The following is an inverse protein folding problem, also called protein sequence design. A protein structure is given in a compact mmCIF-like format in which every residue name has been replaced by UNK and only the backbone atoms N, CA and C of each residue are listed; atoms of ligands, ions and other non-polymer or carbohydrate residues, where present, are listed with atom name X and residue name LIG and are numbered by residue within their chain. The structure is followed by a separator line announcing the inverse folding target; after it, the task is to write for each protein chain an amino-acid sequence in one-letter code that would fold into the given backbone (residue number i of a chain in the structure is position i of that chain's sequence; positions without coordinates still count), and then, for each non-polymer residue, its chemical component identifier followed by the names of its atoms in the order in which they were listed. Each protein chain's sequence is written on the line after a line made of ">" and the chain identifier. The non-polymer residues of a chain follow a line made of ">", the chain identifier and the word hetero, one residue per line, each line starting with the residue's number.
data_IF_585423866396
#
_entry.id   IF_585423866396
#
_cell.length_a   1.000
_cell.length_b   1.000
_cell.length_c   1.000
_cell.angle_alpha   90.00
_cell.angle_beta   90.00
_cell.angle_gamma   90.00
#
_symmetry.space_group_name_H-M   'P 1'
#
loop_
_entity.id
_entity.type
_entity.pdbx_description
1 polymer ?
#
# COMPACT_ATOMS: atom_id res chain seq x y z
N UNK A 1 -10.25 -65.62 -5.00
CA UNK A 1 -9.77 -64.58 -5.52
C UNK A 1 -10.25 -62.91 -5.74
N UNK A 2 -11.03 -62.91 -5.26
CA UNK A 2 -11.85 -61.97 -4.95
C UNK A 2 -11.52 -60.86 -3.66
N UNK A 3 -10.96 -61.25 -2.88
CA UNK A 3 -10.26 -60.62 -1.59
C UNK A 3 -9.16 -59.43 -1.38
N UNK A 4 -8.08 -60.19 -1.93
CA UNK A 4 -7.04 -59.49 -2.18
C UNK A 4 -6.90 -58.07 -3.21
N UNK A 5 -7.92 -57.80 -4.35
CA UNK A 5 -8.40 -56.42 -4.72
C UNK A 5 -9.00 -55.34 -3.99
N UNK A 6 -9.83 -55.39 -2.83
CA UNK A 6 -10.82 -54.95 -2.12
C UNK A 6 -9.65 -54.04 -1.27
N UNK A 7 -8.48 -54.34 -0.96
CA UNK A 7 -7.86 -53.87 0.29
C UNK A 7 -6.61 -53.03 -0.92
N UNK A 8 -6.41 -53.34 -2.21
CA UNK A 8 -5.26 -52.69 -2.80
C UNK A 8 -6.39 -51.05 -3.06
N UNK A 9 -7.66 -51.12 -3.16
CA UNK A 9 -7.99 -49.91 -3.34
C UNK A 9 -8.42 -49.08 -2.53
N UNK A 10 -8.15 -49.78 -1.18
CA UNK A 10 -9.19 -49.11 -0.14
C UNK A 10 -7.59 -48.04 0.87
N UNK A 11 -6.16 -48.82 0.30
CA UNK A 11 -5.09 -48.31 0.78
C UNK A 11 -4.95 -47.02 -0.50
N UNK A 12 -4.88 -47.23 -1.71
CA UNK A 12 -5.12 -46.46 -2.52
C UNK A 12 -5.56 -45.18 -2.30
N UNK A 13 -7.09 -45.11 -1.99
CA UNK A 13 -7.51 -43.92 -1.84
C UNK A 13 -7.61 -42.96 -0.52
N UNK A 14 -6.43 -44.12 0.39
CA UNK A 14 -6.25 -43.15 2.07
C UNK A 14 -5.30 -42.16 1.39
N UNK A 15 -4.18 -42.61 0.80
CA UNK A 15 -3.34 -41.58 0.56
C UNK A 15 -3.48 -40.76 -0.41
N UNK A 16 -4.50 -40.44 -0.75
CA UNK A 16 -5.13 -39.17 -2.16
C UNK A 16 -5.63 -38.18 -1.23
N UNK A 17 -6.05 -38.58 0.06
CA UNK A 17 -6.36 -37.18 1.44
C UNK A 17 -5.54 -36.29 1.75
N UNK A 18 -4.31 -36.89 1.52
CA UNK A 18 -3.20 -36.20 2.71
C UNK A 18 -2.30 -35.02 1.94
N UNK A 19 -2.31 -35.31 0.50
CA UNK A 19 -1.78 -34.47 -0.20
C UNK A 19 -2.43 -32.80 -0.91
N UNK A 20 -3.59 -32.28 -0.11
CA UNK A 20 -4.66 -31.08 -0.21
C UNK A 20 -4.74 -30.20 0.80
N UNK A 21 -3.70 -30.43 2.24
CA UNK A 21 -3.20 -29.18 3.21
C UNK A 21 -2.64 -28.58 3.39
N UNK A 22 -1.42 -28.57 1.82
CA UNK A 22 -0.35 -27.92 1.78
C UNK A 22 -0.01 -26.80 0.79
N UNK A 23 -1.60 -26.37 0.45
CA UNK A 23 -2.10 -25.48 -0.23
C UNK A 23 -2.62 -24.06 0.65
N UNK A 24 -2.40 -24.16 1.52
CA UNK A 24 -3.03 -22.49 2.82
C UNK A 24 -1.93 -21.63 3.27
N UNK A 25 -1.51 -21.71 2.47
CA UNK A 25 -0.32 -19.85 2.91
C UNK A 25 0.22 -19.43 1.64
N UNK A 26 -0.15 -19.55 0.22
CA UNK A 26 0.26 -18.55 -0.55
C UNK A 26 0.28 -17.44 0.13
N UNK A 27 0.84 -16.87 0.69
CA UNK A 27 0.18 -15.24 1.46
C UNK A 27 0.55 -14.29 0.12
N UNK A 28 -0.67 -13.90 -0.38
CA UNK A 28 -0.36 -12.85 -1.64
C UNK A 28 0.99 -11.78 -1.32
N UNK A 29 1.36 -11.98 -2.67
CA UNK A 29 2.57 -10.69 -2.61
C UNK A 29 1.56 -9.14 -2.18
N UNK A 30 2.36 -8.33 -1.32
CA UNK A 30 1.77 -6.83 -1.05
C UNK A 30 1.76 -6.26 -2.60
N UNK A 31 0.32 -5.88 -2.67
CA UNK A 31 0.40 -4.54 -3.89
C UNK A 31 1.04 -3.41 -3.53
N UNK A 32 1.80 -2.61 -4.20
CA UNK A 32 2.20 -1.39 -4.16
C UNK A 32 1.25 -0.65 -4.47
N UNK A 33 0.25 0.77 -3.43
CA UNK A 33 -0.27 1.62 -3.46
C UNK A 33 0.22 2.72 -4.76
N UNK A 34 1.96 2.85 -5.25
CA UNK A 34 2.32 3.34 -6.02
C UNK A 34 3.51 3.05 -6.49
N UNK A 35 4.32 3.75 -7.25
CA UNK A 35 5.78 3.52 -7.71
C UNK A 35 6.41 4.55 -8.10
N UNK A 36 7.51 4.47 -8.14
CA UNK A 36 8.58 5.89 -8.41
C UNK A 36 8.70 5.55 -10.11
N UNK A 37 8.17 6.81 -10.23
CA UNK A 37 8.36 7.42 -11.57
C UNK A 37 9.72 7.71 -11.60
N UNK A 38 10.45 6.25 -12.50
CA UNK A 38 11.48 6.83 -12.97
C UNK A 38 11.53 7.30 -14.72
N UNK A 39 11.78 8.65 -14.34
CA UNK A 39 11.75 9.80 -15.42
C UNK A 39 13.29 10.71 -15.21
N UNK A 40 14.24 10.32 -16.22
CA UNK A 40 15.13 11.39 -15.89
C UNK A 40 14.75 12.99 -15.87
N UNK A 41 15.07 14.06 -14.86
CA UNK A 41 14.36 14.71 -14.90
C UNK A 41 14.87 15.55 -15.99
N UNK A 42 13.85 16.15 -16.44
CA UNK A 42 14.15 16.85 -17.73
C UNK A 42 14.41 18.38 -17.37
N UNK A 43 15.17 18.90 -17.50
CA UNK A 43 16.31 19.71 -17.88
C UNK A 43 15.69 20.84 -17.11
N UNK A 44 13.74 21.33 -17.64
CA UNK A 44 13.14 22.35 -17.64
C UNK A 44 12.37 21.96 -16.05
N UNK A 45 12.64 20.70 -15.05
CA UNK A 45 12.19 20.80 -13.92
C UNK A 45 12.84 22.04 -12.82
N UNK A 46 12.72 23.50 -13.51
CA UNK A 46 12.55 24.36 -12.42
C UNK A 46 12.36 23.86 -10.74
N UNK A 47 13.79 23.87 -10.18
CA UNK A 47 13.79 23.90 -8.58
C UNK A 47 13.15 24.58 -7.92
N UNK A 48 11.45 24.06 -7.86
CA UNK A 48 10.58 24.85 -6.92
C UNK A 48 11.47 25.28 -5.63
N UNK A 49 11.20 26.46 -5.29
CA UNK A 49 11.67 26.67 -3.51
C UNK A 49 11.78 25.62 -3.25
N UNK A 50 12.70 25.04 -2.73
CA UNK A 50 12.36 23.88 -1.54
C UNK A 50 12.45 24.51 -0.11
N UNK A 51 11.19 24.08 0.12
CA UNK A 51 10.60 24.08 1.73
C UNK A 51 11.31 24.08 2.79
N UNK A 52 12.16 24.52 4.08
CA UNK A 52 13.16 24.50 4.29
C UNK A 52 12.94 23.46 5.40
N UNK A 53 11.75 22.39 5.27
CA UNK A 53 11.37 21.58 6.42
C UNK A 53 11.42 20.10 5.34
N UNK A 54 11.02 20.02 3.84
CA UNK A 54 11.88 19.09 3.22
C UNK A 54 13.18 19.02 2.99
N UNK A 55 13.30 17.26 3.38
CA UNK A 55 14.10 16.76 3.49
C UNK A 55 14.36 16.21 1.76
N UNK A 56 13.50 15.25 1.34
CA UNK A 56 13.41 15.07 0.02
C UNK A 56 12.24 14.88 -1.02
N UNK A 57 12.47 14.73 -1.82
CA UNK A 57 11.10 15.05 -2.59
C UNK A 57 11.31 13.64 -3.99
N UNK A 58 10.20 12.72 -4.41
CA UNK A 58 10.32 12.26 -5.27
C UNK A 58 8.80 11.81 -5.96
N UNK A 59 8.70 11.90 -7.12
CA UNK A 59 7.60 11.72 -8.04
C UNK A 59 7.18 10.82 -7.84
N UNK A 60 6.15 9.90 -7.82
CA UNK A 60 5.24 8.61 -7.77
C UNK A 60 3.80 8.71 -8.52
N UNK A 61 4.10 7.58 -9.47
CA UNK A 61 2.21 7.37 -9.63
C UNK A 61 1.55 6.15 -9.22
N UNK A 62 0.31 6.65 -8.68
CA UNK A 62 -0.45 5.67 -7.99
C UNK A 62 -1.19 4.41 -8.83
N UNK A 63 -1.17 3.76 -8.25
CA UNK A 63 -2.23 2.21 -8.61
C UNK A 63 -3.92 2.59 -8.22
N UNK A 64 -4.21 2.85 -9.71
CA UNK A 64 -5.59 3.60 -9.73
C UNK A 64 -6.28 2.66 -9.10
N UNK A 65 -6.60 1.24 -9.53
CA UNK A 65 -7.08 0.10 -9.36
C UNK A 65 -7.08 -0.15 -8.15
N UNK A 66 -5.89 0.03 -7.24
CA UNK A 66 -5.99 -0.11 -5.75
C UNK A 66 -6.44 0.76 -5.07
N UNK A 67 -6.62 1.93 -5.69
CA UNK A 67 -7.15 3.70 -4.84
C UNK A 67 -8.71 3.20 -4.90
N UNK A 68 -9.39 2.61 -6.14
CA UNK A 68 -10.82 2.18 -6.07
C UNK A 68 -11.12 1.12 -5.25
N UNK A 69 -10.29 0.55 -4.66
CA UNK A 69 -10.65 -0.45 -3.80
C UNK A 69 -9.95 -0.09 -2.29
N UNK A 70 -9.53 0.68 -2.35
CA UNK A 70 -9.09 1.48 -0.49
C UNK A 70 -10.00 2.43 -0.61
N UNK A 71 -10.72 2.92 -1.29
CA UNK A 71 -12.07 4.25 -1.45
C UNK A 71 -13.04 3.44 -0.80
N UNK A 72 -13.54 2.22 -1.69
CA UNK A 72 -14.90 1.27 -1.22
C UNK A 72 -14.33 0.69 0.35
N UNK A 73 -15.39 1.54 1.63
CA UNK A 73 -15.37 0.96 3.02
C UNK A 73 -16.43 -0.68 2.82
N UNK A 74 -16.93 -1.22 2.03
CA UNK A 74 -18.00 -2.12 1.36
C UNK A 74 -16.34 -3.47 1.40
N UNK A 75 -15.62 -3.13 0.51
CA UNK A 75 -14.23 -3.74 0.17
C UNK A 75 -13.52 -4.85 0.70
N UNK A 76 -14.15 -5.44 2.19
CA UNK A 76 -13.15 -5.62 3.27
C UNK A 76 -13.23 -7.60 2.98
N UNK A 77 -12.40 -8.38 2.81
CA UNK A 77 -10.95 -7.85 3.03
C UNK A 77 -10.26 -7.21 2.14
N UNK A 78 -9.72 -6.16 2.30
CA UNK A 78 -8.27 -5.49 1.36
C UNK A 78 -7.41 -6.63 1.19
N UNK A 79 -6.88 -6.16 -0.24
CA UNK A 79 -5.65 -7.02 -0.33
C UNK A 79 -4.55 -6.50 0.51
N UNK A 80 -3.08 -7.11 0.71
CA UNK A 80 -2.21 -6.53 0.91
C UNK A 80 -1.44 -5.54 0.40
N UNK A 81 -1.81 -4.46 1.13
CA UNK A 81 -0.87 -3.41 0.26
C UNK A 81 -0.15 -2.63 1.44
N UNK A 82 1.11 -2.34 0.42
CA UNK A 82 2.06 -1.61 0.46
C UNK A 82 2.58 -0.28 0.16
N UNK A 83 3.30 0.77 0.71
CA UNK A 83 3.94 1.67 0.34
C UNK A 83 5.66 1.58 0.22
N UNK A 84 5.91 2.24 -1.02
CA UNK A 84 7.54 2.53 -0.70
C UNK A 84 7.67 3.92 -0.31
N UNK A 85 8.55 4.00 0.75
CA UNK A 85 9.02 5.27 1.16
C UNK A 85 10.65 5.72 -0.16
N UNK A 86 11.18 6.66 0.98
CA UNK A 86 12.43 6.27 -0.19
C UNK A 86 13.41 5.46 0.11
N UNK A 87 13.57 5.15 1.06
CA UNK A 87 14.72 4.21 1.22
C UNK A 87 14.49 2.72 0.72
N UNK A 88 13.67 2.39 -0.07
CA UNK A 88 13.22 0.81 -1.15
C UNK A 88 12.08 0.38 -0.46
N UNK A 89 12.55 0.42 1.29
CA UNK A 89 11.67 -0.57 2.10
C UNK A 89 10.05 -0.84 1.65
N UNK A 90 9.90 -1.66 1.69
CA UNK A 90 7.85 -1.57 1.19
C UNK A 90 7.10 -1.83 2.75
N UNK A 91 6.45 -0.44 3.02
CA UNK A 91 5.93 -0.59 4.49
C UNK A 91 4.31 -1.17 4.13
N UNK A 92 3.88 -3.09 4.39
CA UNK A 92 2.48 -2.83 4.42
C UNK A 92 1.67 -1.91 5.53
N UNK A 93 0.24 -1.51 4.72
CA UNK A 93 -0.30 -0.97 5.69
C UNK A 93 -1.38 -1.56 6.36
N UNK A 94 -1.77 -1.77 7.38
CA UNK A 94 -3.23 -2.18 8.04
C UNK A 94 -4.04 -0.91 8.70
N UNK A 95 -5.23 -1.39 7.26
CA UNK A 95 -6.16 -0.45 7.43
C UNK A 95 -7.55 -0.69 8.08
N UNK A 96 -6.85 0.27 9.46
CA UNK A 96 -8.25 0.11 10.44
C UNK A 96 -9.55 0.92 10.15
N UNK A 97 -9.63 2.03 9.32
CA UNK A 97 -10.63 2.81 9.25
C UNK A 97 -10.86 2.93 7.39
N UNK A 98 -12.15 3.08 6.69
CA UNK A 98 -12.29 3.83 5.61
C UNK A 98 -13.65 4.31 5.63
N UNK A 99 -13.68 5.62 5.28
CA UNK A 99 -15.07 6.22 5.56
C UNK A 99 -15.06 6.73 3.90
N UNK A 100 -15.96 6.26 3.30
CA UNK A 100 -16.65 6.40 1.97
C UNK A 100 -17.40 8.08 2.06
N UNK A 101 -17.55 8.67 1.08
CA UNK A 101 -18.22 9.61 0.82
C UNK A 101 -19.10 9.50 -0.21
N UNK A 102 -20.04 10.15 -0.55
CA UNK A 102 -21.31 10.19 -2.04
C UNK A 102 -20.62 10.61 -2.47
N UNK A 103 -19.29 11.67 -2.74
CA UNK A 103 -18.47 12.69 -3.83
C UNK A 103 -17.49 11.95 -3.68
N UNK A 104 -17.31 10.82 -4.45
CA UNK A 104 -16.14 10.08 -4.84
C UNK A 104 -14.83 10.56 -3.99
N UNK A 105 -15.16 10.44 -2.89
CA UNK A 105 -14.06 10.64 -1.80
C UNK A 105 -14.01 9.76 -0.15
N UNK A 106 -12.86 9.87 0.00
CA UNK A 106 -12.61 8.43 1.12
C UNK A 106 -11.89 9.22 2.32
N UNK A 107 -12.05 8.95 3.60
CA UNK A 107 -10.70 8.95 4.19
C UNK A 107 -10.57 7.50 4.48
N UNK A 108 -9.53 7.67 4.55
CA UNK A 108 -8.74 5.82 4.90
C UNK A 108 -7.31 6.34 6.12
N UNK A 109 -7.41 5.47 6.74
CA UNK A 109 -6.85 5.59 8.34
C UNK A 109 -6.22 4.21 8.35
N UNK A 110 -4.86 4.23 9.36
CA UNK A 110 -4.75 2.77 9.44
C UNK A 110 -3.29 2.86 10.20
N UNK A 111 -2.17 2.14 10.66
CA UNK A 111 -1.35 1.59 10.60
C UNK A 111 0.19 0.92 9.69
N UNK A 112 0.71 1.00 10.07
CA UNK A 112 1.70 0.28 9.64
C UNK A 112 2.13 -0.79 10.28
N UNK A 113 2.10 -2.10 9.80
CA UNK A 113 2.51 -3.63 10.16
C UNK A 113 4.05 -3.51 10.45
N UNK A 114 3.92 -4.40 11.73
CA UNK A 114 5.27 -5.20 12.22
C UNK A 114 6.74 -5.61 10.59
N UNK A 115 7.78 -4.33 11.48
CA UNK A 115 8.59 -4.12 12.22
C UNK A 115 8.16 -2.89 12.48
N UNK A 116 7.28 -1.97 11.21
CA UNK A 116 7.24 -0.58 11.50
C UNK A 116 6.48 -0.14 12.65
N UNK A 117 6.55 1.48 13.20
CA UNK A 117 5.09 1.64 14.23
C UNK A 117 5.23 3.45 13.64
N UNK A 118 4.02 2.99 13.32
CA UNK A 118 3.32 4.42 12.74
C UNK A 118 1.80 4.60 12.30
N UNK A 119 1.30 5.62 11.72
CA UNK A 119 0.29 5.93 11.98
C UNK A 119 -0.04 6.57 10.75
N UNK A 120 -0.89 6.38 9.29
CA UNK A 120 -1.36 7.01 8.61
C UNK A 120 -2.85 7.39 8.04
N UNK A 121 -2.82 8.70 7.19
CA UNK A 121 -4.47 9.02 6.79
C UNK A 121 -4.11 9.62 5.72
N UNK A 122 -4.87 9.38 4.63
CA UNK A 122 -5.27 9.23 3.16
C UNK A 122 -6.73 9.69 2.43
N UNK A 123 -6.59 11.19 2.37
CA UNK A 123 -7.80 11.67 1.69
C UNK A 123 -7.90 11.14 0.55
N UNK A 124 -8.40 10.56 -0.05
CA UNK A 124 -8.87 10.57 -1.82
C UNK A 124 -9.93 11.49 -1.98
N UNK A 125 -9.75 12.07 -3.19
CA UNK A 125 -10.75 12.34 -3.70
C UNK A 125 -10.92 12.28 -5.58
N UNK A 126 -11.48 11.22 -5.83
CA UNK A 126 -11.68 10.96 -7.59
C UNK A 126 -10.40 9.95 -7.46
N UNK A 127 -9.30 10.62 -8.82
CA UNK A 127 -8.43 9.73 -8.57
C UNK A 127 -7.12 10.93 -8.05
N UNK A 128 -7.22 11.20 -7.18
CA UNK A 128 -6.56 12.22 -6.21
C UNK A 128 -5.77 11.63 -5.02
N UNK A 129 -4.98 11.51 -4.22
CA UNK A 129 -4.35 10.89 -3.16
C UNK A 129 -3.46 11.93 -2.55
N UNK A 130 -4.04 12.63 -1.60
CA UNK A 130 -3.30 13.22 -0.50
C UNK A 130 -3.03 12.74 0.63
N UNK A 131 -1.80 12.34 1.32
CA UNK A 131 -1.38 11.53 2.13
C UNK A 131 -0.56 12.21 3.46
N UNK A 132 -0.92 11.67 4.53
CA UNK A 132 0.04 12.45 5.87
C UNK A 132 0.64 10.67 6.31
N UNK A 133 1.82 10.39 6.40
CA UNK A 133 2.31 9.50 7.48
C UNK A 133 3.31 9.94 8.32
N UNK A 134 3.34 9.69 9.61
CA UNK A 134 4.14 9.43 10.54
C UNK A 134 4.72 8.08 11.08
N UNK A 135 5.77 8.28 10.98
CA UNK A 135 6.63 7.11 10.69
C UNK A 135 7.98 7.68 11.83
N UNK A 136 8.11 6.82 13.15
CA UNK A 136 9.19 7.66 14.37
C UNK A 136 9.04 8.49 14.29
N UNK A 137 10.16 9.38 14.12
CA UNK A 137 10.11 10.54 14.08
C UNK A 137 10.32 11.38 12.88
N UNK A 138 10.20 10.79 11.93
CA UNK A 138 9.90 11.26 10.29
C UNK A 138 7.70 11.13 10.32
N UNK A 139 8.33 12.81 9.31
CA UNK A 139 6.86 12.64 8.71
C UNK A 139 6.88 12.61 6.85
N UNK A 140 5.39 12.09 6.26
CA UNK A 140 6.13 11.99 5.18
C UNK A 140 4.35 12.68 4.11
N UNK A 141 4.48 12.85 3.28
CA UNK A 141 3.20 13.79 2.53
C UNK A 141 2.94 13.36 1.12
N UNK A 142 1.78 12.71 0.54
CA UNK A 142 1.88 13.01 -0.61
C UNK A 142 0.94 14.36 -1.02
N UNK A 143 1.54 15.06 -2.01
CA UNK A 143 1.31 15.98 -3.13
C UNK A 143 0.75 15.64 -4.36
N UNK A 144 -0.71 16.46 -4.45
CA UNK A 144 -1.06 16.16 -6.31
C UNK A 144 0.18 17.25 -6.99
N UNK A 145 0.21 16.55 -7.74
CA UNK A 145 1.03 17.26 -9.21
C UNK A 145 0.22 17.22 -10.57
N UNK A 146 1.11 17.50 -11.44
CA UNK A 146 0.22 17.53 -12.89
C UNK A 146 0.41 16.15 -13.48
N UNK A 147 -0.20 16.62 -14.19
CA UNK A 147 -0.79 14.29 -15.24
C UNK A 147 -0.96 13.69 -14.12
N UNK A 148 -1.91 13.33 -13.28
CA UNK A 148 -1.97 12.74 -12.38
C UNK A 148 -0.80 11.66 -11.79
N UNK A 149 0.25 12.47 -11.29
CA UNK A 149 1.34 11.98 -10.17
C UNK A 149 1.14 12.72 -9.46
N UNK A 150 1.96 12.02 -8.26
CA UNK A 150 2.27 12.84 -6.94
C UNK A 150 3.36 13.11 -6.49
N UNK A 151 3.01 13.86 -6.12
CA UNK A 151 5.15 14.13 -4.83
C UNK A 151 4.91 13.43 -4.03
N UNK A 152 6.20 12.58 -3.40
CA UNK A 152 6.64 12.15 -1.84
C UNK A 152 7.16 13.16 -1.47
N UNK A 153 6.95 13.48 -0.44
CA UNK A 153 7.93 14.41 0.51
C UNK A 153 8.33 13.81 1.65
N UNK A 154 9.44 13.50 2.27
CA UNK A 154 10.07 13.70 3.08
C UNK A 154 10.01 14.84 4.16
N UNK A 155 9.32 15.06 5.45
CA UNK A 155 9.73 16.63 5.47
C UNK A 155 10.05 16.06 7.38
N UNK A 156 10.83 17.43 7.70
CA UNK A 156 11.70 17.29 9.13
C UNK A 156 10.63 18.01 9.96
N UNK A 157 9.95 17.20 11.25
CA UNK A 157 9.01 18.08 12.03
C UNK A 157 9.12 19.24 12.72
N UNK A 158 10.45 18.97 13.10
CA UNK A 158 11.34 20.20 14.37
C UNK A 158 11.28 21.78 13.14
N UNK A 159 11.13 21.64 11.64
CA UNK A 159 11.18 23.13 10.80
C UNK A 159 10.12 23.23 10.48
N UNK A 160 8.94 22.28 10.77
CA UNK A 160 7.55 22.80 9.99
C UNK A 160 7.29 24.06 11.23
N UNK A 161 6.67 25.36 10.21
CA UNK A 161 5.75 26.05 10.84
C UNK A 161 4.87 25.72 11.55
N UNK A 162 4.85 26.61 12.95
CA UNK A 162 3.45 26.60 13.44
C UNK A 162 2.42 27.37 12.65
N UNK A 163 0.86 26.10 13.02
CA UNK A 163 -0.48 26.30 12.66
C UNK A 163 -0.58 27.50 12.84
#
# INVERSE_FOLDING_TARGET
>A
MVNRFCYMILTALLIGVVGQIAWADERSTPKSLWQTVITPPSADQSATPQRPWVLRDRAIALDLPLLIILKDAGARPHPRIAIELFDGAHLELDITSTVSRSNDSAIIRGTFKPPSKGSFTFVVNGNVLVGTMQLGNRLYKTEHIANGRLQLLEIDPEKLPPD
#
